data_IF_644784416738
#
_entry.id   IF_644784416738
#
_cell.length_a   1.000
_cell.length_b   1.000
_cell.length_c   1.000
_cell.angle_alpha   90.00
_cell.angle_beta   90.00
_cell.angle_gamma   90.00
#
_symmetry.space_group_name_H-M   'P 1'
#
loop_
_entity.id
_entity.type
_entity.pdbx_description
1 polymer ?
#
# COMPACT_ATOMS: atom_id res chain seq x y z
N UNK A 1 10.98 -25.13 -5.04
CA UNK A 1 9.57 -24.77 -4.90
C UNK A 1 8.42 -24.55 -6.03
N UNK A 2 7.09 -24.91 -5.39
CA UNK A 2 6.46 -24.97 -6.38
C UNK A 2 6.15 -22.83 -6.71
N UNK A 3 6.11 -23.03 -8.38
CA UNK A 3 5.96 -22.50 -8.90
C UNK A 3 4.53 -20.84 -8.16
N UNK A 4 3.51 -21.30 -8.11
CA UNK A 4 2.68 -20.86 -7.88
C UNK A 4 2.84 -19.78 -5.97
N UNK A 5 3.79 -20.56 -5.02
CA UNK A 5 4.37 -20.28 -3.67
C UNK A 5 5.35 -18.50 -4.40
N UNK A 6 6.23 -19.58 -5.30
CA UNK A 6 6.75 -18.48 -5.12
C UNK A 6 6.37 -17.13 -6.08
N UNK A 7 5.41 -17.41 -6.64
CA UNK A 7 4.16 -16.13 -7.47
C UNK A 7 3.77 -15.46 -6.24
N UNK A 8 3.19 -16.13 -5.21
CA UNK A 8 2.49 -15.45 -3.86
C UNK A 8 3.66 -14.92 -3.19
N UNK A 9 4.84 -15.26 -3.11
CA UNK A 9 5.78 -14.42 -2.35
C UNK A 9 6.19 -13.29 -2.69
N UNK A 10 6.20 -13.39 -4.17
CA UNK A 10 6.97 -12.07 -4.96
C UNK A 10 5.81 -10.98 -4.78
N UNK A 11 4.04 -11.38 -5.13
CA UNK A 11 3.29 -10.40 -4.63
C UNK A 11 3.12 -10.23 -3.92
N UNK A 12 3.30 -10.46 -2.52
CA UNK A 12 3.23 -9.93 -1.23
C UNK A 12 3.90 -8.99 -0.92
N UNK A 13 5.52 -9.22 -1.48
CA UNK A 13 6.75 -8.24 -1.45
C UNK A 13 6.09 -7.09 -2.31
N UNK A 14 5.47 -6.94 -3.53
CA UNK A 14 5.40 -5.94 -4.03
C UNK A 14 3.86 -5.60 -3.71
N UNK A 15 3.05 -5.76 -3.18
CA UNK A 15 2.03 -5.07 -2.61
C UNK A 15 2.18 -4.52 -1.50
N UNK A 16 2.88 -5.14 -0.31
CA UNK A 16 3.62 -4.80 0.87
C UNK A 16 4.59 -3.42 0.50
N UNK A 17 5.30 -3.42 -0.32
CA UNK A 17 5.79 -2.18 -0.66
C UNK A 17 5.30 -1.09 -1.18
N UNK A 18 4.50 -1.75 -1.81
CA UNK A 18 3.22 -0.44 -3.06
C UNK A 18 2.97 0.30 -2.13
N UNK A 19 1.85 -0.19 -0.71
CA UNK A 19 1.17 0.08 0.00
C UNK A 19 1.87 0.68 0.75
N UNK A 20 3.26 0.61 1.40
CA UNK A 20 3.81 2.08 1.72
C UNK A 20 4.24 3.09 1.42
N UNK A 21 5.08 2.40 -0.03
CA UNK A 21 5.12 4.07 -0.79
C UNK A 21 4.18 4.75 -1.35
N UNK A 22 2.91 4.33 -1.54
CA UNK A 22 1.48 4.97 -2.23
C UNK A 22 1.08 5.66 -0.90
N UNK A 23 1.03 5.42 0.46
CA UNK A 23 0.82 5.47 1.52
C UNK A 23 1.80 6.99 1.99
N UNK A 24 2.91 6.69 1.71
CA UNK A 24 4.35 7.89 1.87
C UNK A 24 3.96 8.81 0.92
N UNK A 25 3.67 8.69 -0.29
CA UNK A 25 3.24 9.83 -1.22
C UNK A 25 1.50 10.62 -0.81
N UNK A 26 0.96 10.02 -0.39
CA UNK A 26 -0.44 10.40 -0.64
C UNK A 26 -0.18 11.75 0.69
N UNK A 27 0.68 11.05 1.90
CA UNK A 27 0.82 11.67 3.08
C UNK A 27 1.55 13.03 3.09
N UNK A 28 2.53 12.91 2.32
CA UNK A 28 3.35 13.83 1.93
C UNK A 28 2.98 14.81 1.11
N UNK A 29 2.47 14.15 0.09
CA UNK A 29 1.67 15.46 -1.19
C UNK A 29 0.70 16.18 -0.29
N UNK A 30 -0.10 15.79 0.09
CA UNK A 30 -1.56 16.12 1.10
C UNK A 30 -1.32 17.24 2.26
N UNK A 31 0.63 16.77 2.76
CA UNK A 31 0.41 17.73 3.74
C UNK A 31 1.23 19.26 2.68
N UNK A 32 1.71 18.81 1.83
CA UNK A 32 2.67 19.80 1.22
C UNK A 32 0.84 21.32 0.57
N UNK A 33 -0.09 20.35 0.14
CA UNK A 33 -1.04 21.07 -0.18
C UNK A 33 -1.66 21.71 0.69
N UNK A 34 -1.67 21.20 1.96
CA UNK A 34 -2.74 22.30 3.65
C UNK A 34 -1.27 23.00 3.95
N UNK A 35 -0.24 23.56 3.54
CA UNK A 35 0.99 24.19 3.78
C UNK A 35 0.95 25.30 2.86
N UNK A 36 0.68 25.11 1.37
CA UNK A 36 0.97 25.84 0.77
C UNK A 36 -0.94 26.58 0.22
N UNK A 37 -1.06 27.79 0.67
CA UNK A 37 -2.44 28.48 0.57
C UNK A 37 -2.49 28.76 -1.05
N UNK A 38 -1.81 28.82 -1.64
CA UNK A 38 -1.22 29.39 -3.57
C UNK A 38 -1.53 28.00 -4.46
N UNK A 39 -1.71 26.84 -3.66
CA UNK A 39 -1.18 25.76 -4.45
C UNK A 39 -2.54 25.28 -5.26
N UNK A 40 -2.53 25.53 -6.36
CA UNK A 40 -4.19 24.58 -6.79
C UNK A 40 -4.35 23.68 -6.42
N UNK A 41 -5.79 23.26 -5.74
CA UNK A 41 -5.88 21.62 -5.68
C UNK A 41 -5.80 20.96 -6.55
N UNK A 42 -7.09 21.63 -7.52
CA UNK A 42 -6.95 20.42 -8.79
C UNK A 42 -5.96 20.07 -9.64
N UNK A 43 -5.19 20.91 -9.74
CA UNK A 43 -4.11 20.80 -10.52
C UNK A 43 -2.93 19.91 -10.04
N UNK A 44 -2.74 20.10 -8.42
CA UNK A 44 -1.85 19.72 -7.74
C UNK A 44 -2.51 17.59 -7.87
N UNK A 45 -4.04 17.72 -7.48
CA UNK A 45 -4.60 16.61 -7.13
C UNK A 45 -4.26 15.52 -8.99
N UNK A 46 -4.83 16.18 -9.81
CA UNK A 46 -4.41 15.31 -11.45
C UNK A 46 -3.16 15.54 -11.50
N UNK A 47 -1.59 16.10 -11.36
CA UNK A 47 -0.62 15.71 -11.38
C UNK A 47 0.02 14.58 -10.92
N UNK A 48 -0.73 14.24 -9.43
CA UNK A 48 -0.25 13.10 -8.35
C UNK A 48 -1.16 12.06 -9.25
N UNK A 49 -2.33 11.50 -9.85
CA UNK A 49 -2.94 11.00 -10.44
C UNK A 49 -2.17 10.18 -11.57
N UNK A 50 -1.61 11.30 -12.42
CA UNK A 50 -0.89 10.93 -13.70
C UNK A 50 0.40 10.53 -12.87
N UNK A 51 0.84 10.70 -12.14
CA UNK A 51 2.40 10.21 -11.92
C UNK A 51 2.42 8.62 -10.85
N UNK A 52 1.27 8.66 -10.64
CA UNK A 52 0.63 7.63 -9.87
C UNK A 52 0.46 6.46 -11.09
N UNK A 53 0.09 6.50 -12.58
CA UNK A 53 -0.49 5.86 -13.52
C UNK A 53 -1.76 5.70 -13.70
N UNK A 54 -2.68 6.61 -12.56
CA UNK A 54 -3.74 6.70 -12.66
C UNK A 54 -4.65 7.61 -13.36
N UNK A 55 -5.44 7.32 -14.94
CA UNK A 55 -6.10 7.90 -16.15
C UNK A 55 -6.76 9.43 -15.43
N UNK A 56 -6.34 10.22 -15.27
CA UNK A 56 -7.22 11.64 -14.43
C UNK A 56 -8.40 11.87 -15.51
N UNK A 57 -8.48 11.43 -16.68
CA UNK A 57 -9.53 12.46 -17.49
C UNK A 57 -10.80 11.32 -17.52
N UNK A 58 -10.74 10.28 -16.68
CA UNK A 58 -12.20 9.54 -16.58
C UNK A 58 -13.37 10.34 -15.44
N UNK A 59 -11.88 11.04 -14.48
CA UNK A 59 -12.73 11.59 -12.65
C UNK A 59 -13.76 12.46 -12.73
N UNK A 60 -13.89 13.64 -13.74
CA UNK A 60 -14.15 14.96 -13.31
C UNK A 60 -13.50 15.86 -13.10
N UNK A 61 -14.14 16.61 -12.06
CA UNK A 61 -12.80 17.56 -10.71
C UNK A 61 -12.71 17.02 -10.10
N UNK A 62 -11.85 17.24 -9.65
CA UNK A 62 -10.39 15.58 -8.73
C UNK A 62 -9.87 16.74 -7.98
N UNK A 63 -10.18 16.63 -6.68
CA UNK A 63 -10.12 17.33 -5.46
C UNK A 63 -9.19 16.00 -4.69
N UNK A 64 -8.97 16.54 -3.23
CA UNK A 64 -8.26 15.60 -2.16
C UNK A 64 -8.77 14.57 -2.00
N UNK A 65 -10.15 14.27 -1.89
CA UNK A 65 -11.04 13.62 -1.66
C UNK A 65 -11.16 12.25 -2.87
N UNK A 66 -11.47 12.70 -4.02
CA UNK A 66 -11.08 12.23 -5.15
C UNK A 66 -10.22 10.99 -5.13
N UNK A 67 -8.99 11.77 -4.48
CA UNK A 67 -7.07 11.35 -4.56
C UNK A 67 -7.29 10.31 -3.29
N UNK A 68 -7.94 10.86 -2.36
CA UNK A 68 -7.69 9.73 -1.32
C UNK A 68 -8.73 8.53 -1.61
N UNK A 69 -9.91 8.44 -2.30
CA UNK A 69 -10.85 7.32 -2.72
C UNK A 69 -9.89 6.67 -3.77
N UNK A 70 -9.48 6.92 -4.87
CA UNK A 70 -8.83 6.83 -5.67
C UNK A 70 -7.21 5.90 -5.06
N UNK A 71 -6.43 6.08 -4.68
CA UNK A 71 -5.20 5.81 -4.24
C UNK A 71 -5.03 5.44 -2.84
N UNK A 72 -5.87 5.56 -1.84
CA UNK A 72 -6.13 5.38 -0.58
C UNK A 72 -6.79 4.43 -0.62
N UNK A 73 -8.18 4.27 -0.94
CA UNK A 73 -9.43 3.66 -0.36
C UNK A 73 -9.90 2.65 -1.10
N UNK A 74 -9.83 2.03 -2.21
CA UNK A 74 -10.16 1.26 -3.49
C UNK A 74 -9.66 0.02 -3.15
N UNK A 75 -10.42 -0.66 -2.37
CA UNK A 75 -10.27 -2.12 -1.90
C UNK A 75 -10.48 -2.74 -3.62
N UNK A 76 -10.43 -2.63 -4.45
CA UNK A 76 -10.27 -3.43 -5.79
C UNK A 76 -9.69 -3.40 -6.77
N UNK A 77 -8.46 -2.08 -6.54
CA UNK A 77 -7.33 -1.74 -7.28
C UNK A 77 -6.13 -2.01 -6.18
N UNK A 78 -5.31 -3.48 -6.66
CA UNK A 78 -4.25 -3.33 -6.13
C UNK A 78 -3.04 -2.51 -6.67
N UNK A 79 -3.49 -1.06 -7.17
CA UNK A 79 -2.72 0.15 -7.11
C UNK A 79 -3.16 0.87 -5.97
N UNK A 80 -3.91 0.46 -5.03
CA UNK A 80 -4.17 1.52 -4.41
C UNK A 80 -3.85 0.85 -2.91
N UNK A 81 -3.40 1.57 -1.75
CA UNK A 81 -3.10 1.44 -0.23
C UNK A 81 -4.01 0.01 0.26
N UNK A 82 -5.50 0.63 0.35
CA UNK A 82 -6.41 -0.53 0.43
C UNK A 82 -6.31 -2.00 -0.24
N UNK A 83 -6.46 -1.64 -1.24
CA UNK A 83 -6.29 -2.86 -2.51
C UNK A 83 -5.09 -3.67 -2.67
N UNK A 84 -3.78 -2.84 -2.34
CA UNK A 84 -2.34 -3.66 -1.94
C UNK A 84 -2.32 -4.59 -1.16
N UNK A 85 -2.69 -3.94 0.36
CA UNK A 85 -2.85 -5.05 1.43
C UNK A 85 -4.04 -5.72 1.35
N UNK A 86 -5.05 -5.83 1.14
CA UNK A 86 -5.93 -6.99 0.47
C UNK A 86 -5.64 -7.85 -0.28
N UNK A 87 -4.94 -7.48 -1.59
CA UNK A 87 -3.99 -8.56 -2.31
C UNK A 87 -2.83 -9.02 -1.86
N UNK A 88 -2.19 -8.44 -1.04
CA UNK A 88 -1.23 -9.18 -0.21
C UNK A 88 -1.43 -10.24 1.06
N UNK A 89 -2.93 -9.77 1.18
CA UNK A 89 -3.75 -10.57 2.49
C UNK A 89 -3.73 -12.01 1.84
N UNK A 90 -4.43 -11.79 0.65
CA UNK A 90 -5.01 -13.06 0.11
C UNK A 90 -4.04 -13.97 -0.57
N UNK A 91 -2.80 -13.14 -1.22
CA UNK A 91 -1.54 -14.24 -1.27
C UNK A 91 -1.12 -14.88 0.16
N UNK A 92 -0.90 -14.13 0.71
CA UNK A 92 -0.35 -15.30 2.10
C UNK A 92 -1.34 -16.54 2.66
N UNK A 93 -2.96 -16.09 2.60
CA UNK A 93 -4.01 -16.66 2.41
C UNK A 93 -3.98 -18.35 1.90
N UNK A 94 -3.20 -17.89 1.06
CA UNK A 94 -3.29 -19.03 -0.46
C UNK A 94 -1.49 -19.58 -0.12
N UNK A 95 -0.84 -18.49 0.81
CA UNK A 95 0.77 -19.77 1.09
C UNK A 95 1.06 -19.65 2.19
N UNK A 96 -0.06 -19.73 3.65
CA UNK A 96 -0.09 -20.19 4.69
C UNK A 96 0.98 -21.30 5.07
N UNK A 97 1.52 -21.93 4.52
CA UNK A 97 2.16 -22.95 5.06
C UNK A 97 3.42 -22.51 4.64
N UNK A 98 3.82 -21.16 4.16
CA UNK A 98 5.13 -20.71 3.27
C UNK A 98 5.41 -19.65 4.13
N UNK A 99 4.23 -18.73 4.57
CA UNK A 99 4.51 -17.66 5.67
C UNK A 99 3.86 -18.02 6.73
N UNK A 100 5.26 -17.04 7.73
CA UNK A 100 5.14 -17.38 8.82
C UNK A 100 3.82 -16.99 9.87
N UNK A 101 3.55 -17.60 10.83
CA UNK A 101 2.33 -17.33 11.39
C UNK A 101 2.27 -15.83 12.06
N UNK A 102 3.26 -15.35 12.32
CA UNK A 102 3.49 -13.92 13.15
C UNK A 102 2.89 -13.04 12.09
N UNK A 103 3.67 -13.16 10.23
CA UNK A 103 3.59 -12.49 9.58
C UNK A 103 1.87 -12.34 9.14
N UNK A 104 1.55 -14.06 9.16
CA UNK A 104 0.03 -13.48 8.52
C UNK A 104 -0.91 -13.23 9.61
N UNK A 105 -0.64 -13.18 10.86
CA UNK A 105 -1.23 -12.42 11.98
C UNK A 105 -1.14 -11.23 11.77
N UNK A 106 -0.15 -10.87 11.34
CA UNK A 106 0.08 -9.20 11.20
C UNK A 106 -0.52 -8.47 9.99
N UNK A 107 0.00 -9.51 8.82
CA UNK A 107 -1.41 -9.40 7.79
C UNK A 107 -3.27 -9.01 7.99
N UNK A 108 -3.51 -10.11 8.72
CA UNK A 108 -5.03 -10.52 9.00
C UNK A 108 -5.11 -9.17 9.93
N UNK A 109 -4.55 -9.00 11.21
CA UNK A 109 -4.78 -8.19 11.55
C UNK A 109 -4.65 -6.27 10.77
N UNK A 110 -3.63 -5.81 9.92
CA UNK A 110 -4.13 -5.09 9.17
C UNK A 110 -5.53 -4.76 8.55
N UNK A 111 -5.52 -6.04 8.12
CA UNK A 111 -6.75 -6.23 6.73
C UNK A 111 -8.15 -5.47 7.59
N UNK A 112 -7.91 -6.21 8.90
CA UNK A 112 -9.41 -5.48 9.91
C UNK A 112 -9.17 -4.57 10.22
N UNK A 113 -7.69 -4.03 10.65
CA UNK A 113 -8.01 -2.41 11.11
C UNK A 113 -8.28 -1.49 9.71
N UNK A 114 -8.21 -1.71 8.34
CA UNK A 114 -8.87 -0.87 7.44
C UNK A 114 -10.19 -1.28 7.27
N UNK A 115 -11.24 -1.59 7.85
CA UNK A 115 -12.80 -1.71 8.02
C UNK A 115 -12.87 -0.36 7.84
N UNK A 116 -12.44 0.49 9.26
CA UNK A 116 -12.93 1.52 9.61
C UNK A 116 -12.08 2.78 8.79
N UNK A 117 -11.62 2.22 7.72
CA UNK A 117 -10.77 3.68 7.23
C UNK A 117 -11.08 4.57 7.04
N UNK A 118 -12.29 4.91 6.47
CA UNK A 118 -13.16 6.03 6.21
C UNK A 118 -13.52 6.73 7.12
N UNK A 119 -14.24 6.13 8.22
CA UNK A 119 -14.62 6.73 9.20
C UNK A 119 -13.36 7.27 10.08
N UNK A 120 -11.78 6.37 9.99
CA UNK A 120 -10.81 7.53 10.76
C UNK A 120 -10.78 8.32 10.17
N UNK A 121 -10.20 8.63 9.01
CA UNK A 121 -10.07 9.61 7.90
C UNK A 121 -10.93 10.73 8.51
N UNK A 122 -11.84 10.21 8.26
CA UNK A 122 -12.99 11.76 8.90
C UNK A 122 -12.68 12.66 9.91
N UNK A 123 -12.79 11.56 10.79
CA UNK A 123 -12.71 11.91 12.55
C UNK A 123 -11.17 12.38 12.77
N UNK A 124 -9.93 11.93 12.44
CA UNK A 124 -8.69 11.86 12.58
C UNK A 124 -7.65 12.76 11.47
N UNK A 125 -8.16 13.20 10.18
CA UNK A 125 -8.00 13.38 9.12
C UNK A 125 -6.84 12.11 8.20
N UNK A 126 -6.45 12.34 7.05
CA UNK A 126 -5.60 11.45 6.12
C UNK A 126 -3.91 11.59 7.04
N UNK A 127 -3.61 12.04 7.51
CA UNK A 127 -2.00 11.93 7.84
C UNK A 127 -2.19 11.03 9.21
N UNK A 128 -2.58 10.82 10.26
CA UNK A 128 -2.76 10.05 11.16
C UNK A 128 -3.10 8.25 10.71
N UNK A 129 -4.20 8.35 9.63
CA UNK A 129 -4.41 7.52 8.68
C UNK A 129 -3.31 6.50 7.37
N UNK A 130 -2.48 6.96 7.18
CA UNK A 130 -1.52 6.94 6.33
C UNK A 130 0.08 6.33 6.92
N UNK A 131 0.22 7.52 8.17
CA UNK A 131 0.97 7.01 9.07
C UNK A 131 0.81 5.65 9.70
N UNK A 132 -0.09 5.47 9.89
CA UNK A 132 -0.50 3.84 10.37
C UNK A 132 -0.35 3.11 9.74
N UNK A 133 -0.98 3.02 8.46
CA UNK A 133 -0.68 1.94 7.20
C UNK A 133 0.81 2.03 7.03
N UNK A 134 1.85 2.73 7.01
CA UNK A 134 3.06 2.60 7.33
C UNK A 134 3.70 1.66 8.27
N UNK A 135 3.42 2.24 9.22
CA UNK A 135 3.68 1.47 10.33
C UNK A 135 3.77 0.17 10.24
N UNK A 136 2.70 -0.25 9.62
CA UNK A 136 1.90 -1.56 9.69
C UNK A 136 3.27 -2.29 8.44
N UNK A 137 3.04 -1.66 7.82
CA UNK A 137 4.38 -2.01 6.29
C UNK A 137 5.57 -2.32 6.89
N UNK A 138 5.92 -1.46 7.68
CA UNK A 138 7.31 -1.79 8.34
C UNK A 138 7.29 -2.65 9.83
N UNK A 139 6.23 -3.01 10.85
CA UNK A 139 6.04 -4.69 11.45
C UNK A 139 6.02 -5.59 10.68
N UNK A 140 5.44 -5.54 9.17
CA UNK A 140 5.64 -6.71 8.14
C UNK A 140 6.69 -6.87 7.70
N UNK A 141 7.41 -6.07 6.88
CA UNK A 141 8.96 -6.17 6.83
C UNK A 141 9.87 -6.98 7.75
N UNK A 142 9.17 -6.47 9.15
CA UNK A 142 10.37 -6.69 10.10
C UNK A 142 10.04 -8.26 10.87
N UNK A 143 8.83 -8.42 10.70
CA UNK A 143 8.45 -9.84 11.01
C UNK A 143 9.21 -10.72 9.58
N UNK A 144 8.17 -10.16 8.50
CA UNK A 144 9.27 -11.06 7.58
C UNK A 144 10.81 -11.49 7.72
N UNK A 145 11.46 -10.37 7.80
CA UNK A 145 13.35 -10.81 8.11
C UNK A 145 13.42 -11.25 9.07
N UNK A 146 12.14 -11.49 10.24
CA UNK A 146 12.83 -12.08 11.52
C UNK A 146 12.30 -13.09 11.88
N UNK A 147 11.42 -13.50 11.05
CA UNK A 147 10.67 -15.08 11.34
C UNK A 147 10.70 -16.21 10.10
N UNK A 148 10.80 -15.70 8.74
CA UNK A 148 10.91 -16.51 7.59
C UNK A 148 12.67 -17.23 7.30
N UNK A 149 11.95 -18.29 7.43
CA UNK A 149 13.44 -18.95 6.69
C UNK A 149 13.94 -18.50 5.57
N UNK A 150 15.43 -18.32 5.80
CA UNK A 150 16.19 -17.77 4.64
C UNK A 150 16.55 -18.52 3.40
N UNK A 151 14.94 -18.81 2.71
CA UNK A 151 14.95 -19.93 1.66
C UNK A 151 14.89 -18.87 -0.33
N UNK A 152 14.55 -19.97 -1.01
CA UNK A 152 13.96 -19.71 -2.10
C UNK A 152 12.85 -18.47 -2.14
N UNK A 153 11.41 -19.04 -1.36
CA UNK A 153 10.49 -18.30 -0.51
C UNK A 153 11.09 -16.51 -0.27
N UNK A 154 11.76 -17.03 0.73
CA UNK A 154 12.27 -15.49 1.20
C UNK A 154 13.23 -14.28 0.09
N UNK A 155 13.80 -15.16 -0.92
CA UNK A 155 14.28 -14.88 -2.36
C UNK A 155 13.41 -13.39 -3.03
N UNK A 156 12.24 -14.49 -2.96
CA UNK A 156 11.05 -13.94 -3.65
C UNK A 156 10.64 -12.98 -3.36
N UNK A 157 10.24 -12.49 -1.91
CA UNK A 157 9.43 -11.30 -1.38
C UNK A 157 10.70 -10.45 -1.32
N UNK A 158 11.98 -11.11 -1.74
CA UNK A 158 12.50 -9.65 -1.33
C UNK A 158 13.02 -8.76 -2.61
N UNK A 159 12.72 -10.00 -3.67
CA UNK A 159 13.47 -9.77 -5.28
C UNK A 159 11.55 -8.99 -5.74
N UNK A 160 10.66 -9.18 -4.92
CA UNK A 160 9.19 -8.11 -5.22
C UNK A 160 8.98 -6.80 -4.51
N UNK A 161 9.49 -7.02 -3.25
CA UNK A 161 9.62 -5.62 -2.70
C UNK A 161 11.25 -4.69 -3.52
N UNK A 162 12.06 -5.51 -3.67
CA UNK A 162 12.92 -4.36 -4.50
C UNK A 162 12.60 -3.95 -6.06
N UNK A 163 12.18 -4.51 -6.92
CA UNK A 163 11.11 -4.58 -7.84
C UNK A 163 10.47 -3.24 -7.57
N UNK A 164 9.01 -3.41 -6.82
CA UNK A 164 8.67 -2.22 -6.39
C UNK A 164 9.19 -0.95 -6.04
N UNK A 165 10.67 -0.97 -5.42
CA UNK A 165 11.24 0.44 -5.00
C UNK A 165 11.16 1.01 -6.29
N UNK A 166 12.35 0.27 -7.45
CA UNK A 166 12.93 0.31 -8.22
C UNK A 166 11.93 1.23 -9.21
N UNK A 167 10.53 0.59 -9.05
CA UNK A 167 9.71 1.34 -9.66
C UNK A 167 8.93 2.67 -9.23
N UNK A 168 8.97 3.02 -8.13
CA UNK A 168 8.54 3.67 -7.47
C UNK A 168 9.64 4.70 -7.32
N UNK A 169 10.80 5.12 -8.42
CA UNK A 169 11.90 5.65 -8.08
C UNK A 169 11.71 6.60 -9.08
N UNK A 170 11.49 5.79 -10.75
CA UNK A 170 11.21 6.41 -11.83
C UNK A 170 10.53 7.89 -11.81
#
# INVERSE_FOLDING_TARGET
MLSRIAESLYWIGRYVERAEDTARILDVHLHRMLADPWTDEEVACRSLLAVMGSAPDQLGAVGVTGVVERLGLDTTDPGSVLGALAAARENARGSRETVSAEMWECLNTTWLGLADARDRIELRGVHPFFQWVRERCCVLAGLADTTMSRDEGWQFLVLGRSIERVDMTA
#
